data_IF_550123026363
#
_entry.id   IF_550123026363
#
_cell.length_a   1.000
_cell.length_b   1.000
_cell.length_c   1.000
_cell.angle_alpha   90.00
_cell.angle_beta   90.00
_cell.angle_gamma   90.00
#
_symmetry.space_group_name_H-M   'P 1'
#
loop_
_entity.id
_entity.type
_entity.pdbx_description
1 polymer ?
#
# COMPACT_ATOMS: atom_id res chain seq x y z
N UNK A 1 -29.62 -4.49 -31.19
CA UNK A 1 -28.84 -3.27 -31.53
C UNK A 1 -29.59 -2.90 -33.16
N UNK A 2 -30.36 -1.66 -32.88
CA UNK A 2 -30.69 -0.85 -34.29
C UNK A 2 -29.76 0.42 -34.29
N UNK A 3 -28.89 0.12 -35.36
CA UNK A 3 -28.10 0.99 -35.88
C UNK A 3 -28.96 1.38 -37.42
N UNK A 4 -28.95 2.56 -37.69
CA UNK A 4 -29.11 3.06 -38.74
C UNK A 4 -28.45 3.35 -40.23
N UNK A 5 -29.37 2.60 -41.35
CA UNK A 5 -28.77 3.56 -42.54
C UNK A 5 -29.71 4.15 -42.99
N UNK A 6 -30.32 5.28 -42.48
CA UNK A 6 -31.42 5.86 -43.43
C UNK A 6 -30.30 7.05 -43.98
N UNK A 7 -30.38 7.35 -45.41
CA UNK A 7 -30.08 8.31 -45.97
C UNK A 7 -28.75 8.07 -46.51
N UNK A 8 -28.82 7.27 -47.86
CA UNK A 8 -28.54 7.49 -49.54
C UNK A 8 -29.13 7.41 -50.77
N UNK A 9 -30.24 8.86 -50.23
CA UNK A 9 -31.43 9.01 -51.53
C UNK A 9 -30.53 10.07 -52.31
N UNK A 10 -29.74 9.86 -53.35
CA UNK A 10 -29.39 10.65 -54.35
C UNK A 10 -30.19 10.16 -55.42
N UNK A 11 -31.39 10.29 -55.94
CA UNK A 11 -31.87 10.00 -57.02
C UNK A 11 -31.32 10.77 -58.33
N UNK A 12 -30.68 9.79 -58.41
CA UNK A 12 -30.68 11.06 -60.14
C UNK A 12 -31.34 10.29 -61.19
N UNK A 13 -32.43 11.05 -61.55
CA UNK A 13 -33.44 10.48 -62.82
C UNK A 13 -32.30 11.52 -63.97
N UNK A 14 -31.90 10.12 -64.43
CA UNK A 14 -31.53 10.40 -65.85
C UNK A 14 -32.83 10.08 -66.95
N UNK A 15 -33.23 11.12 -67.64
CA UNK A 15 -34.20 10.58 -68.86
C UNK A 15 -34.11 11.70 -69.91
N UNK A 16 -33.66 11.29 -71.19
CA UNK A 16 -32.71 11.95 -72.47
C UNK A 16 -33.95 13.04 -72.63
N UNK A 17 -33.21 13.92 -73.53
CA UNK A 17 -33.74 15.25 -73.79
C UNK A 17 -33.34 16.44 -74.59
N UNK A 18 -32.71 16.22 -75.94
CA UNK A 18 -32.17 16.69 -76.49
C UNK A 18 -30.82 18.04 -76.64
N UNK A 19 -30.32 17.43 -77.85
CA UNK A 19 -28.85 18.03 -77.97
C UNK A 19 -29.51 19.70 -78.90
N UNK A 20 -29.26 20.90 -78.19
CA UNK A 20 -28.86 22.15 -79.29
C UNK A 20 -28.64 22.94 -77.79
N UNK A 21 -27.21 23.53 -78.86
CA UNK A 21 -27.06 25.21 -78.32
C UNK A 21 -26.07 24.91 -76.90
N UNK A 22 -24.73 25.50 -77.70
CA UNK A 22 -23.76 26.18 -76.74
C UNK A 22 -23.48 26.58 -75.55
N UNK A 23 -21.87 26.32 -74.82
CA UNK A 23 -21.18 26.88 -74.26
C UNK A 23 -21.69 27.15 -72.83
N UNK A 24 -21.23 26.36 -71.71
CA UNK A 24 -20.63 27.03 -71.14
C UNK A 24 -19.94 25.53 -69.89
N UNK A 25 -18.84 25.52 -69.42
CA UNK A 25 -18.14 24.78 -68.80
C UNK A 25 -18.58 25.29 -67.36
N UNK A 26 -19.28 24.52 -66.73
CA UNK A 26 -19.61 24.91 -65.24
C UNK A 26 -19.40 23.75 -64.70
N UNK A 27 -18.29 23.16 -64.74
CA UNK A 27 -17.91 22.09 -63.50
C UNK A 27 -18.07 22.24 -62.33
N UNK A 28 -19.40 21.93 -61.69
CA UNK A 28 -20.11 22.06 -60.73
C UNK A 28 -19.50 21.07 -59.98
N UNK A 29 -18.13 21.46 -59.08
CA UNK A 29 -18.05 20.24 -58.21
C UNK A 29 -18.77 20.04 -56.73
N UNK A 30 -19.87 19.36 -57.17
CA UNK A 30 -20.61 19.01 -55.64
C UNK A 30 -19.68 18.60 -54.57
N UNK A 31 -19.17 19.59 -53.52
CA UNK A 31 -18.62 19.35 -52.72
C UNK A 31 -19.54 18.97 -51.05
N UNK A 32 -19.66 17.63 -51.11
CA UNK A 32 -20.59 16.80 -50.77
C UNK A 32 -19.58 17.19 -49.16
N UNK A 33 -20.76 17.77 -48.79
CA UNK A 33 -20.32 18.32 -47.23
C UNK A 33 -20.57 17.10 -46.34
N UNK A 34 -19.59 16.72 -45.55
CA UNK A 34 -19.60 15.31 -44.80
C UNK A 34 -20.16 15.86 -43.82
N UNK A 35 -21.85 15.95 -43.59
CA UNK A 35 -22.30 15.82 -42.11
C UNK A 35 -21.66 16.05 -41.00
N UNK A 36 -20.47 15.99 -40.78
CA UNK A 36 -20.33 15.72 -39.07
C UNK A 36 -21.12 15.36 -38.58
N UNK A 37 -21.26 14.26 -38.09
CA UNK A 37 -21.97 13.93 -36.56
C UNK A 37 -21.67 14.44 -35.08
N UNK A 38 -22.96 15.73 -34.78
CA UNK A 38 -22.42 16.58 -33.41
C UNK A 38 -22.44 15.83 -32.63
N UNK A 39 -21.84 15.11 -31.48
CA UNK A 39 -22.22 15.04 -30.18
C UNK A 39 -23.46 15.06 -29.74
N UNK A 40 -24.21 14.01 -29.33
CA UNK A 40 -25.69 14.16 -28.64
C UNK A 40 -25.14 14.51 -26.90
N UNK A 41 -25.81 15.23 -26.29
CA UNK A 41 -26.06 16.07 -25.15
C UNK A 41 -26.12 14.72 -24.32
N UNK A 42 -26.47 13.73 -24.86
CA UNK A 42 -27.50 12.57 -23.85
C UNK A 42 -26.01 11.41 -24.47
N UNK A 43 -25.33 11.57 -25.41
CA UNK A 43 -23.96 10.55 -25.52
C UNK A 43 -23.00 10.98 -24.45
N UNK A 44 -22.70 12.49 -24.25
CA UNK A 44 -21.72 12.71 -23.29
C UNK A 44 -22.12 12.16 -21.91
N UNK A 45 -23.25 12.86 -21.21
CA UNK A 45 -24.08 12.30 -20.37
C UNK A 45 -24.18 10.82 -19.33
N UNK A 46 -24.26 10.18 -20.36
CA UNK A 46 -24.47 8.35 -20.54
C UNK A 46 -22.45 8.17 -19.85
N UNK A 47 -21.92 8.76 -21.06
CA UNK A 47 -19.83 8.41 -20.50
C UNK A 47 -19.57 8.54 -19.87
N UNK A 48 -19.88 9.85 -19.03
CA UNK A 48 -19.87 10.69 -17.37
C UNK A 48 -20.37 9.56 -16.64
N UNK A 49 -22.00 9.36 -16.30
CA UNK A 49 -22.65 8.59 -15.48
C UNK A 49 -21.89 7.12 -15.24
N UNK A 50 -21.64 6.88 -16.68
CA UNK A 50 -21.20 4.92 -16.42
C UNK A 50 -19.09 5.08 -16.40
N UNK A 51 -19.05 6.10 -16.02
CA UNK A 51 -17.61 6.39 -16.02
C UNK A 51 -17.17 6.54 -14.24
N UNK A 52 -18.12 7.15 -13.80
CA UNK A 52 -18.30 7.56 -12.32
C UNK A 52 -18.69 6.80 -11.63
N UNK A 53 -19.70 5.62 -12.03
CA UNK A 53 -19.96 4.35 -11.56
C UNK A 53 -18.87 3.61 -11.28
N UNK A 54 -18.23 3.43 -12.31
CA UNK A 54 -16.92 2.74 -12.47
C UNK A 54 -15.83 2.83 -11.28
N UNK A 55 -15.32 4.08 -11.73
CA UNK A 55 -14.43 4.37 -10.67
C UNK A 55 -14.77 4.76 -9.06
N UNK A 56 -16.23 4.75 -8.68
CA UNK A 56 -16.64 4.29 -7.59
C UNK A 56 -16.29 3.13 -6.67
N UNK A 57 -16.57 2.38 -7.25
CA UNK A 57 -16.57 1.08 -7.23
C UNK A 57 -14.65 0.55 -6.75
N UNK A 58 -13.76 0.97 -7.88
CA UNK A 58 -12.27 1.15 -7.65
C UNK A 58 -12.00 1.99 -6.52
N UNK A 59 -12.70 3.04 -6.04
CA UNK A 59 -12.07 4.07 -5.43
C UNK A 59 -12.46 3.08 -3.89
N UNK A 60 -13.42 2.13 -3.70
CA UNK A 60 -13.67 1.88 -2.28
C UNK A 60 -13.09 0.21 -2.12
N UNK A 61 -12.50 -0.17 -3.20
CA UNK A 61 -12.07 -1.39 -3.04
C UNK A 61 -10.33 -1.07 -2.83
N UNK A 62 -9.86 0.52 -3.18
CA UNK A 62 -8.56 0.35 -2.97
C UNK A 62 -8.10 0.53 -1.95
N UNK A 63 -9.22 1.40 -1.05
CA UNK A 63 -8.65 1.37 0.31
C UNK A 63 -8.98 0.36 1.39
N UNK A 64 -9.39 -0.75 0.89
CA UNK A 64 -9.09 -2.24 1.76
C UNK A 64 -8.05 -2.47 1.22
N UNK A 65 -7.84 -2.51 0.12
CA UNK A 65 -5.86 -2.92 -0.53
C UNK A 65 -4.96 -2.53 0.51
N UNK A 66 -5.31 -0.94 0.75
CA UNK A 66 -4.09 0.34 1.42
C UNK A 66 -4.39 -0.55 3.01
N UNK A 67 -5.31 -0.73 3.63
CA UNK A 67 -5.60 -1.30 4.69
C UNK A 67 -5.22 -2.21 4.86
N UNK A 68 -5.22 -3.77 3.84
CA UNK A 68 -4.66 -4.70 3.72
C UNK A 68 -2.51 -5.23 4.04
N UNK A 69 -2.36 -3.96 2.92
CA UNK A 69 -0.95 -3.84 2.64
C UNK A 69 -0.29 -2.81 4.08
N UNK A 70 -0.61 -2.32 4.62
CA UNK A 70 -0.57 -1.69 5.70
C UNK A 70 -0.44 -3.08 6.83
N UNK A 71 -1.55 -3.90 6.98
CA UNK A 71 -1.73 -5.20 7.92
C UNK A 71 -0.66 -6.04 7.72
N UNK A 72 -0.22 -5.95 6.09
CA UNK A 72 0.75 -6.93 6.19
C UNK A 72 2.41 -6.83 6.35
N UNK A 73 2.45 -5.39 5.99
CA UNK A 73 3.49 -4.95 6.53
C UNK A 73 4.01 -4.63 8.01
N UNK A 74 2.94 -4.48 8.62
CA UNK A 74 3.06 -4.42 10.01
C UNK A 74 3.32 -5.73 10.75
N UNK A 75 3.20 -7.09 10.30
CA UNK A 75 3.39 -8.19 10.71
C UNK A 75 4.45 -9.03 10.01
N UNK A 76 5.26 -8.31 9.32
CA UNK A 76 6.28 -8.97 8.80
C UNK A 76 7.64 -7.80 9.24
N UNK A 77 7.15 -6.89 9.51
CA UNK A 77 8.06 -6.10 10.95
C UNK A 77 8.05 -6.63 12.14
N UNK A 78 7.00 -7.35 12.47
CA UNK A 78 6.76 -7.77 13.91
C UNK A 78 7.58 -8.84 13.87
N UNK A 79 7.36 -9.96 13.25
CA UNK A 79 8.31 -11.01 12.79
C UNK A 79 9.92 -10.79 12.80
N UNK A 80 10.39 -10.13 11.78
CA UNK A 80 11.68 -9.57 11.85
C UNK A 80 12.39 -9.30 13.07
N UNK A 81 11.64 -8.24 14.32
CA UNK A 81 11.64 -8.15 15.48
C UNK A 81 11.55 -9.22 16.36
N UNK A 82 10.89 -10.07 16.40
CA UNK A 82 11.15 -10.80 17.47
C UNK A 82 12.33 -12.06 16.72
N UNK A 83 12.07 -12.43 15.69
CA UNK A 83 13.08 -13.06 15.28
C UNK A 83 14.59 -12.49 15.31
N UNK A 84 15.01 -11.68 15.70
CA UNK A 84 16.61 -10.81 15.72
C UNK A 84 16.28 -11.01 17.55
N UNK A 85 15.62 -10.59 18.40
CA UNK A 85 15.79 -10.87 19.74
C UNK A 85 15.70 -12.16 19.43
N UNK A 86 15.35 -13.43 19.26
CA UNK A 86 15.39 -14.77 19.31
C UNK A 86 17.23 -14.99 18.68
N UNK A 87 17.65 -14.54 17.91
CA UNK A 87 18.80 -14.71 17.17
C UNK A 87 20.15 -13.96 18.52
N UNK A 88 19.46 -12.92 18.69
CA UNK A 88 20.54 -12.43 20.16
C UNK A 88 20.34 -13.20 21.12
N UNK A 89 19.35 -13.59 21.69
CA UNK A 89 19.33 -14.67 22.50
C UNK A 89 20.57 -15.94 22.33
N UNK A 90 19.99 -16.43 21.21
CA UNK A 90 20.49 -17.83 21.03
C UNK A 90 22.41 -17.50 20.73
N UNK A 91 22.64 -16.67 20.28
CA UNK A 91 23.79 -16.08 19.88
C UNK A 91 24.49 -15.41 21.84
N UNK A 92 24.06 -14.92 22.23
CA UNK A 92 24.77 -14.58 23.79
C UNK A 92 24.20 -15.67 25.24
N UNK A 93 22.98 -16.28 24.89
CA UNK A 93 22.42 -16.68 25.98
C UNK A 93 21.86 -15.85 26.93
N UNK A 94 21.73 -14.63 26.71
CA UNK A 94 20.87 -13.32 27.71
C UNK A 94 19.89 -12.72 26.37
N UNK A 95 19.42 -11.68 27.24
CA UNK A 95 17.87 -10.41 26.31
C UNK A 95 19.33 -9.25 26.47
N UNK A 96 18.86 -8.24 25.61
CA UNK A 96 19.99 -7.08 25.12
C UNK A 96 19.75 -6.61 26.71
N UNK A 97 20.50 -5.70 26.55
CA UNK A 97 21.07 -4.90 28.07
C UNK A 97 19.66 -3.58 27.55
N UNK A 98 19.18 -3.35 28.61
CA UNK A 98 17.78 -2.66 28.90
C UNK A 98 16.70 -3.33 28.47
N UNK A 99 16.53 -4.91 28.29
CA UNK A 99 14.93 -5.03 28.30
C UNK A 99 14.28 -5.23 29.61
N UNK A 100 12.88 -4.28 29.02
CA UNK A 100 11.79 -4.30 29.91
C UNK A 100 11.65 -5.27 30.40
N UNK A 101 11.16 -5.51 31.94
CA UNK A 101 10.42 -6.62 32.30
C UNK A 101 8.80 -6.19 32.13
N UNK A 102 8.57 -4.90 32.16
CA UNK A 102 7.15 -4.31 31.94
C UNK A 102 7.01 -4.03 30.85
N UNK A 103 5.58 -3.66 30.43
CA UNK A 103 5.20 -3.32 29.22
C UNK A 103 6.03 -1.73 28.85
N UNK A 104 6.59 -1.90 27.96
CA UNK A 104 6.96 -0.40 27.13
C UNK A 104 7.08 -0.17 25.66
N UNK A 105 6.95 0.54 25.03
CA UNK A 105 7.03 1.36 24.14
C UNK A 105 8.36 0.97 22.88
N UNK A 106 8.52 0.66 21.84
CA UNK A 106 9.70 -0.22 21.22
C UNK A 106 10.69 1.03 20.71
N UNK A 107 11.74 1.61 21.63
CA UNK A 107 12.32 2.74 21.12
C UNK A 107 13.75 1.94 20.71
N UNK A 108 14.27 3.26 20.08
CA UNK A 108 15.62 3.11 19.70
C UNK A 108 16.74 2.73 20.24
N UNK A 109 17.17 3.00 21.72
CA UNK A 109 17.83 2.75 22.99
C UNK A 109 17.95 1.43 22.56
N UNK A 110 16.83 0.56 22.80
CA UNK A 110 16.77 -1.11 22.79
C UNK A 110 17.24 -2.10 22.06
N UNK A 111 16.77 -1.21 20.36
CA UNK A 111 16.80 -1.57 19.16
C UNK A 111 18.35 -2.12 19.22
N UNK A 112 19.09 -0.90 19.52
CA UNK A 112 21.08 -0.57 19.65
C UNK A 112 21.65 -1.69 19.19
N UNK A 113 21.15 -2.96 20.07
CA UNK A 113 22.38 -3.94 20.42
C UNK A 113 22.17 -4.84 19.01
N UNK A 114 20.94 -4.46 18.42
CA UNK A 114 20.42 -5.48 17.25
C UNK A 114 20.60 -4.74 16.11
N UNK A 115 21.01 -3.37 16.03
CA UNK A 115 20.81 -2.84 15.04
C UNK A 115 22.57 -2.39 14.61
N UNK A 116 23.30 -1.70 15.59
CA UNK A 116 24.74 -1.19 15.58
C UNK A 116 25.87 -2.74 15.91
N UNK A 117 26.37 -3.11 14.80
CA UNK A 117 27.34 -3.79 15.06
C UNK A 117 28.43 -3.65 15.80
N UNK A 118 28.46 -2.19 16.58
CA UNK A 118 29.59 -1.59 16.86
C UNK A 118 29.28 -1.04 18.44
N UNK A 119 28.06 -1.35 18.52
CA UNK A 119 27.31 -1.47 20.04
C UNK A 119 28.24 -2.23 21.23
N UNK A 120 28.63 -1.35 22.68
CA UNK A 120 29.19 -2.26 23.39
C UNK A 120 28.29 -3.21 24.07
N UNK A 121 26.90 -3.62 23.59
CA UNK A 121 26.11 -4.72 24.41
C UNK A 121 26.29 -5.89 23.27
N UNK A 122 27.06 -5.84 21.80
CA UNK A 122 27.12 -6.73 20.44
C UNK A 122 28.32 -7.27 20.41
N UNK A 123 29.19 -7.78 21.33
CA UNK A 123 30.63 -8.13 21.43
C UNK A 123 30.99 -8.71 20.14
N UNK A 124 30.22 -9.66 19.21
CA UNK A 124 30.71 -10.48 17.94
C UNK A 124 30.09 -9.41 17.08
N UNK A 125 29.83 -8.27 16.95
CA UNK A 125 29.38 -7.39 15.86
C UNK A 125 28.42 -8.39 15.13
N UNK A 126 27.92 -8.69 15.30
CA UNK A 126 26.81 -9.26 14.63
C UNK A 126 25.60 -8.49 14.60
N UNK A 127 24.72 -7.90 12.94
CA UNK A 127 23.84 -7.48 12.86
C UNK A 127 22.64 -8.84 13.04
N UNK A 128 21.82 -8.18 13.66
CA UNK A 128 20.65 -9.41 13.95
C UNK A 128 19.38 -8.42 13.13
N UNK A 129 18.99 -7.21 13.15
CA UNK A 129 17.82 -6.70 12.58
C UNK A 129 18.70 -5.63 11.66
N UNK A 130 18.46 -6.26 10.00
CA UNK A 130 18.47 -4.86 8.76
C UNK A 130 17.39 -4.17 9.12
N UNK A 131 17.16 -3.63 9.98
CA UNK A 131 16.44 -2.49 9.20
C UNK A 131 16.78 -1.41 10.05
N UNK A 132 17.46 -0.28 9.20
CA UNK A 132 17.69 0.87 9.68
C UNK A 132 16.82 1.92 9.79
N UNK A 133 16.81 2.63 11.25
CA UNK A 133 15.82 3.46 12.11
C UNK A 133 15.70 4.67 11.28
N UNK A 134 16.67 4.78 9.64
CA UNK A 134 16.93 5.99 8.97
C UNK A 134 15.76 5.98 7.87
N UNK A 135 15.08 5.26 7.70
CA UNK A 135 14.22 4.98 6.11
C UNK A 135 12.86 4.71 7.09
N UNK A 136 12.93 4.99 8.52
CA UNK A 136 11.21 4.90 8.91
C UNK A 136 10.93 5.81 9.36
N UNK A 137 10.25 6.81 8.27
CA UNK A 137 9.16 8.33 8.46
C UNK A 137 10.36 9.13 9.74
N UNK A 138 11.06 9.57 9.42
CA UNK A 138 12.24 10.98 9.86
C UNK A 138 11.34 11.83 10.52
N UNK A 139 10.23 11.79 10.81
CA UNK A 139 9.51 13.00 11.14
C UNK A 139 7.76 12.55 11.55
N UNK A 140 7.30 11.69 13.05
CA UNK A 140 6.56 12.14 13.98
C UNK A 140 6.56 11.64 15.45
N UNK A 141 7.26 10.90 15.49
CA UNK A 141 7.83 10.35 17.01
C UNK A 141 9.00 10.42 17.95
N UNK A 142 9.28 11.61 18.16
CA UNK A 142 10.04 12.41 19.08
C UNK A 142 9.02 12.64 20.25
N UNK A 143 9.33 12.00 21.32
CA UNK A 143 8.71 12.39 22.66
C UNK A 143 9.26 14.38 22.58
N UNK A 144 8.86 14.73 23.90
CA UNK A 144 9.02 15.78 24.20
C UNK A 144 11.04 15.79 25.02
N UNK A 145 11.38 14.79 25.07
CA UNK A 145 12.98 14.50 25.33
C UNK A 145 13.60 13.73 24.19
N UNK A 146 13.07 14.09 22.76
CA UNK A 146 14.00 13.58 21.79
C UNK A 146 13.84 12.16 21.52
N UNK A 147 13.39 11.08 22.46
CA UNK A 147 13.63 9.96 22.35
C UNK A 147 12.96 9.49 21.07
N UNK A 148 13.45 8.58 20.19
CA UNK A 148 13.00 7.76 18.94
C UNK A 148 12.05 6.36 19.01
N UNK A 149 11.49 6.02 17.92
CA UNK A 149 10.02 4.72 18.75
C UNK A 149 10.25 4.40 17.07
N UNK A 150 10.01 3.13 17.21
CA UNK A 150 9.58 2.11 15.83
C UNK A 150 8.39 2.08 15.87
N UNK A 151 7.67 2.65 14.91
CA UNK A 151 6.06 2.54 14.51
C UNK A 151 5.61 1.94 13.75
N UNK A 152 4.35 1.29 13.98
CA UNK A 152 3.67 0.31 12.99
C UNK A 152 2.96 1.61 11.87
N UNK A 153 2.45 1.33 10.57
CA UNK A 153 2.22 1.71 9.69
C UNK A 153 1.04 2.75 10.04
N UNK A 154 0.23 3.01 11.25
CA UNK A 154 -0.37 3.84 11.75
C UNK A 154 -0.12 5.07 12.86
N UNK A 155 1.49 4.76 12.50
CA UNK A 155 2.20 5.79 13.47
C UNK A 155 2.08 5.85 15.16
N UNK A 156 1.58 4.65 15.46
CA UNK A 156 1.90 4.07 17.14
C UNK A 156 3.00 3.30 17.09
N UNK A 157 3.66 3.86 18.13
CA UNK A 157 4.73 2.86 19.06
C UNK A 157 3.80 1.60 19.05
N UNK A 158 5.44 0.56 18.26
CA UNK A 158 5.03 -0.97 18.90
C UNK A 158 5.60 -0.63 20.51
N UNK A 159 4.84 -1.96 21.15
CA UNK A 159 5.29 -2.58 22.60
C UNK A 159 5.24 -3.76 22.98
N UNK A 160 6.27 -3.65 23.62
CA UNK A 160 6.68 -5.34 24.07
C UNK A 160 7.44 -5.33 25.45
N UNK A 161 7.34 -6.37 25.99
CA UNK A 161 7.83 -6.78 27.29
C UNK A 161 8.47 -8.22 27.24
N UNK A 162 9.45 -8.80 28.41
CA UNK A 162 10.10 -9.46 28.21
C UNK A 162 9.88 -10.33 29.82
N UNK A 163 9.41 -11.38 29.36
CA UNK A 163 9.52 -12.23 30.86
C UNK A 163 10.42 -13.36 31.05
N UNK A 164 10.39 -14.14 31.89
CA UNK A 164 11.28 -14.98 32.37
C UNK A 164 10.53 -15.72 33.45
N UNK A 165 9.59 -16.80 33.09
CA UNK A 165 9.26 -17.87 33.84
C UNK A 165 10.34 -18.90 34.50
N UNK A 166 10.28 -19.11 35.84
CA UNK A 166 10.71 -19.71 36.29
C UNK A 166 9.84 -21.29 36.37
N UNK A 167 10.26 -22.80 35.74
CA UNK A 167 8.79 -23.30 35.88
C UNK A 167 9.66 -24.48 37.06
N UNK A 168 9.03 -24.88 37.92
CA UNK A 168 9.90 -25.92 39.23
C UNK A 168 9.11 -27.36 38.78
N UNK A 169 9.30 -27.81 37.82
CA UNK A 169 9.26 -29.61 38.48
C UNK A 169 9.54 -30.12 39.65
N UNK A 170 8.84 -30.86 40.77
CA UNK A 170 8.69 -30.88 41.81
C UNK A 170 9.79 -32.66 41.38
N UNK A 171 10.90 -32.72 41.78
CA UNK A 171 12.19 -33.31 41.36
C UNK A 171 12.58 -33.18 40.01
N UNK A 172 12.60 -32.32 39.50
CA UNK A 172 13.41 -32.06 38.13
C UNK A 172 13.88 -30.52 38.57
N UNK A 173 15.56 -30.39 37.33
CA UNK A 173 16.16 -29.39 37.94
C UNK A 173 15.35 -27.99 37.44
N UNK A 174 15.88 -27.41 37.92
CA UNK A 174 14.76 -26.18 37.52
C UNK A 174 14.92 -25.09 36.01
N UNK A 175 13.76 -25.59 35.31
CA UNK A 175 13.38 -24.35 33.90
C UNK A 175 12.94 -23.52 33.82
N UNK A 176 14.58 -22.65 32.89
CA UNK A 176 13.94 -20.86 32.69
C UNK A 176 13.35 -21.03 31.43
N UNK A 177 12.52 -20.35 31.27
CA UNK A 177 11.64 -20.06 29.84
C UNK A 177 11.60 -18.74 29.94
N UNK A 178 12.55 -17.81 28.37
CA UNK A 178 12.46 -16.68 28.36
C UNK A 178 11.37 -16.47 27.25
N UNK A 179 10.42 -15.48 27.49
CA UNK A 179 9.19 -14.78 26.79
C UNK A 179 9.69 -13.80 26.23
N UNK A 180 9.30 -13.43 24.56
CA UNK A 180 9.48 -12.14 24.16
C UNK A 180 8.00 -11.67 23.69
N UNK A 181 7.41 -10.67 23.57
CA UNK A 181 6.11 -10.21 23.03
C UNK A 181 6.37 -9.10 22.42
N UNK A 182 6.11 -9.17 21.60
CA UNK A 182 6.14 -7.72 20.64
C UNK A 182 4.54 -7.89 19.96
N UNK A 183 3.59 -6.46 20.45
CA UNK A 183 2.37 -6.12 19.52
C UNK A 183 2.08 -5.07 19.55
N UNK A 184 1.03 -4.71 18.68
CA UNK A 184 0.51 -3.40 18.22
C UNK A 184 -0.18 -3.02 19.35
N UNK A 185 -0.36 -1.77 20.38
CA UNK A 185 -1.05 -1.48 20.92
C UNK A 185 -2.84 -1.24 20.52
N UNK A 186 -3.57 -1.27 19.73
CA UNK A 186 -4.73 -1.43 19.31
C UNK A 186 -4.94 -3.12 18.82
N UNK A 187 -5.25 -3.82 19.38
CA UNK A 187 -6.32 -4.98 19.45
C UNK A 187 -6.82 -5.49 18.75
N UNK A 188 -8.18 -4.06 18.12
CA UNK A 188 -8.86 -3.91 17.09
C UNK A 188 -8.17 -4.16 15.63
N UNK A 189 -6.95 -3.77 15.38
CA UNK A 189 -6.19 -4.26 14.12
C UNK A 189 -5.85 -5.52 13.98
N UNK A 190 -5.90 -6.62 15.32
CA UNK A 190 -5.97 -8.41 15.46
C UNK A 190 -6.91 -8.42 13.71
N UNK A 191 -6.73 -9.37 13.58
CA UNK A 191 -7.65 -10.09 12.62
C UNK A 191 -9.01 -10.89 13.24
#
# INVERSE_FOLDING_TARGET
>A
MRCFSKYDICSTESSAGNLNGAAADGSYRRRCVKRRRGFTLVEMMLVIALAATLMAMLASSLLQARNAARRAKAESELREMVNAFIQYFNTYGEWPPNAPADETDVSEEFLQPLLDPNDGANPLGVVFLNKTFTEIERARSRNKYGKEYYLDPWMVPYKMSFSTAETSGEGSANKIKHTTSIWFPNNSRRW
#
